data_IF_370049593312
#
_entry.id   IF_370049593312
#
_cell.length_a   1.000
_cell.length_b   1.000
_cell.length_c   1.000
_cell.angle_alpha   90.00
_cell.angle_beta   90.00
_cell.angle_gamma   90.00
#
_symmetry.space_group_name_H-M   'P 1'
#
loop_
_entity.id
_entity.type
_entity.pdbx_description
1 polymer ?
#
# COMPACT_ATOMS: atom_id res chain seq x y z
N UNK A 1 54.72 -89.78 39.38
CA UNK A 1 54.97 -88.59 38.57
C UNK A 1 53.11 -88.42 37.73
N UNK A 2 52.54 -87.42 38.26
CA UNK A 2 51.46 -86.82 37.40
C UNK A 2 50.30 -87.86 36.71
N UNK A 3 49.02 -86.94 36.87
CA UNK A 3 48.24 -85.87 37.45
C UNK A 3 46.48 -86.03 37.71
N UNK A 4 46.30 -85.84 38.74
CA UNK A 4 44.61 -85.60 38.55
C UNK A 4 44.09 -84.95 37.32
N UNK A 5 43.25 -85.12 36.26
CA UNK A 5 42.59 -84.31 35.77
C UNK A 5 41.21 -83.82 36.70
N UNK A 6 41.44 -82.72 37.21
CA UNK A 6 40.16 -81.56 36.93
C UNK A 6 39.17 -80.91 36.28
N UNK A 7 38.34 -81.13 36.18
CA UNK A 7 37.24 -80.36 35.47
C UNK A 7 37.46 -78.80 35.03
N UNK A 8 37.07 -78.34 33.95
CA UNK A 8 36.98 -77.03 33.44
C UNK A 8 34.92 -77.62 32.51
N UNK A 9 34.27 -76.82 33.19
CA UNK A 9 32.53 -76.36 32.28
C UNK A 9 33.36 -75.05 31.71
N UNK A 10 33.48 -75.01 30.66
CA UNK A 10 33.68 -73.53 29.70
C UNK A 10 32.12 -72.59 30.07
N UNK A 11 31.82 -71.86 30.81
CA UNK A 11 31.20 -70.96 30.96
C UNK A 11 30.70 -69.88 29.34
N UNK A 12 29.53 -69.98 28.84
CA UNK A 12 29.86 -69.04 27.62
C UNK A 12 29.36 -68.17 28.34
N UNK A 13 30.06 -66.69 28.20
CA UNK A 13 30.13 -65.32 28.47
C UNK A 13 28.58 -64.72 27.68
N UNK A 14 27.44 -64.87 27.83
CA UNK A 14 26.59 -64.65 26.92
C UNK A 14 26.77 -62.32 26.63
N UNK A 15 26.53 -62.22 25.64
CA UNK A 15 26.54 -60.82 25.17
C UNK A 15 25.39 -60.36 25.22
N UNK A 16 25.28 -59.61 26.51
CA UNK A 16 24.21 -58.96 27.50
C UNK A 16 24.00 -57.64 26.24
N UNK A 17 23.14 -57.92 25.12
CA UNK A 17 22.13 -57.45 24.37
C UNK A 17 21.16 -56.02 25.77
N UNK A 18 22.07 -54.40 25.62
CA UNK A 18 21.17 -53.48 26.63
C UNK A 18 20.17 -53.53 26.25
N UNK A 19 18.54 -54.08 27.21
CA UNK A 19 17.27 -54.16 26.63
C UNK A 19 16.85 -52.79 26.71
N UNK A 20 16.96 -51.93 26.08
CA UNK A 20 15.86 -50.63 26.17
C UNK A 20 14.65 -50.71 25.74
N UNK A 21 13.58 -50.88 26.40
CA UNK A 21 12.24 -50.81 25.98
C UNK A 21 12.11 -50.67 24.71
N UNK A 22 11.57 -50.98 24.04
CA UNK A 22 10.79 -51.37 22.48
C UNK A 22 10.08 -50.13 22.59
N UNK A 23 9.40 -50.20 23.48
CA UNK A 23 8.18 -49.11 23.31
C UNK A 23 8.91 -47.39 23.27
N UNK A 24 10.04 -47.33 24.12
CA UNK A 24 11.04 -45.76 24.09
C UNK A 24 11.18 -45.41 22.89
N UNK A 25 11.97 -46.89 22.59
CA UNK A 25 12.79 -46.11 21.16
C UNK A 25 12.01 -46.18 20.10
N UNK A 26 10.74 -46.71 19.74
CA UNK A 26 9.73 -46.47 19.09
C UNK A 26 9.37 -45.01 19.38
N UNK A 27 8.88 -44.36 20.46
CA UNK A 27 8.37 -43.51 20.84
C UNK A 27 9.46 -42.10 20.25
N UNK A 28 10.78 -42.53 20.63
CA UNK A 28 11.70 -41.48 20.00
C UNK A 28 11.60 -41.31 18.37
N UNK A 29 11.42 -42.34 17.81
CA UNK A 29 12.44 -42.55 16.39
C UNK A 29 10.52 -41.93 15.66
N UNK A 30 9.29 -41.87 16.35
CA UNK A 30 8.38 -41.29 15.52
C UNK A 30 8.27 -39.80 15.95
N UNK A 31 8.96 -39.13 17.44
CA UNK A 31 9.48 -37.79 17.61
C UNK A 31 10.08 -37.13 17.36
N UNK A 32 11.08 -37.71 17.03
CA UNK A 32 12.21 -37.03 15.96
C UNK A 32 11.90 -36.94 14.80
N UNK A 33 10.99 -37.54 13.43
CA UNK A 33 10.46 -37.73 13.03
C UNK A 33 9.12 -36.62 12.78
N UNK A 34 7.70 -36.24 13.50
CA UNK A 34 7.49 -35.09 13.94
C UNK A 34 7.82 -34.31 13.64
N UNK A 35 8.90 -33.71 14.96
CA UNK A 35 10.07 -32.57 15.33
C UNK A 35 10.59 -32.07 13.24
N UNK A 36 11.38 -33.06 12.89
CA UNK A 36 12.00 -32.75 11.69
C UNK A 36 10.82 -32.47 10.34
N UNK A 37 9.73 -32.72 10.45
CA UNK A 37 8.34 -32.70 9.23
C UNK A 37 8.03 -30.81 9.69
N UNK A 38 7.86 -31.11 11.11
CA UNK A 38 7.18 -29.78 11.22
C UNK A 38 8.11 -28.66 11.43
N UNK A 39 9.84 -28.57 11.81
CA UNK A 39 10.33 -27.63 11.57
C UNK A 39 10.68 -27.48 9.89
N UNK A 40 10.87 -28.66 9.39
CA UNK A 40 10.69 -27.99 7.85
C UNK A 40 10.07 -27.50 7.69
N UNK A 41 8.65 -28.01 7.39
CA UNK A 41 7.59 -26.98 7.22
C UNK A 41 7.63 -25.38 7.45
N UNK A 42 7.78 -25.85 8.77
CA UNK A 42 7.68 -24.25 9.57
C UNK A 42 8.65 -23.41 8.92
N UNK A 43 10.00 -23.76 8.86
CA UNK A 43 10.98 -23.17 8.10
C UNK A 43 10.41 -22.53 6.34
N UNK A 44 10.33 -23.42 6.02
CA UNK A 44 9.54 -23.21 4.56
C UNK A 44 8.48 -22.32 4.18
N UNK A 45 7.64 -22.23 5.30
CA UNK A 45 6.27 -21.21 5.39
C UNK A 45 6.96 -20.30 6.33
N UNK A 46 8.02 -19.75 6.65
CA UNK A 46 8.52 -18.81 7.15
C UNK A 46 9.23 -18.05 5.77
N UNK A 47 10.09 -18.51 5.59
CA UNK A 47 10.54 -17.93 4.06
C UNK A 47 9.68 -17.60 2.84
N UNK A 48 8.69 -18.00 2.51
CA UNK A 48 7.75 -17.85 1.96
C UNK A 48 6.75 -16.70 2.05
N UNK A 49 6.51 -16.47 3.08
CA UNK A 49 5.72 -15.25 4.10
C UNK A 49 6.79 -14.21 3.95
N UNK A 50 7.71 -13.63 4.37
CA UNK A 50 8.55 -12.94 4.00
C UNK A 50 8.98 -12.14 2.47
N UNK A 51 8.88 -13.38 1.63
CA UNK A 51 8.75 -12.57 0.57
C UNK A 51 7.31 -12.17 -0.42
N UNK A 52 6.05 -12.82 0.06
CA UNK A 52 4.78 -12.53 -0.33
C UNK A 52 4.70 -11.26 0.02
N UNK A 53 4.83 -10.99 1.84
CA UNK A 53 4.83 -9.74 2.54
C UNK A 53 5.38 -8.48 1.71
N UNK A 54 6.80 -8.72 1.62
CA UNK A 54 7.06 -7.43 0.57
C UNK A 54 6.45 -7.33 -0.31
N UNK A 55 6.54 -8.04 -1.20
CA UNK A 55 5.98 -8.03 -2.47
C UNK A 55 4.82 -7.54 -2.29
N UNK A 56 3.21 -7.28 -1.79
CA UNK A 56 2.35 -6.85 -1.47
C UNK A 56 2.44 -5.86 -0.96
N UNK A 57 3.28 -5.34 -0.08
CA UNK A 57 3.62 -4.06 0.59
C UNK A 57 4.07 -3.24 -0.82
N UNK A 58 5.17 -3.34 -1.33
CA UNK A 58 5.55 -2.85 -2.13
C UNK A 58 4.46 -2.64 -3.44
N UNK A 59 3.82 -3.66 -3.62
CA UNK A 59 2.79 -3.48 -4.43
C UNK A 59 1.48 -2.20 -4.12
N UNK A 60 1.01 -2.35 -2.43
CA UNK A 60 0.13 -1.77 -2.63
C UNK A 60 0.61 -0.15 -2.37
N UNK A 61 1.74 -0.03 -1.74
CA UNK A 61 2.54 1.33 -2.16
C UNK A 61 2.39 2.02 -3.25
N UNK A 62 2.79 1.19 -4.07
CA UNK A 62 2.58 1.67 -5.98
C UNK A 62 1.41 2.20 -6.38
N UNK A 63 0.43 1.24 -6.03
CA UNK A 63 -1.06 1.61 -6.12
C UNK A 63 -1.22 2.51 -5.48
N UNK A 64 -1.44 2.63 -4.25
CA UNK A 64 -1.87 4.07 -3.84
C UNK A 64 -0.63 5.29 -4.38
N UNK A 65 0.26 5.55 -4.46
CA UNK A 65 1.25 6.40 -5.24
C UNK A 65 0.82 7.09 -6.40
N UNK A 66 0.30 5.90 -7.25
CA UNK A 66 -0.12 5.54 -8.48
C UNK A 66 -1.98 6.65 -8.37
N UNK A 67 -2.26 5.81 -7.27
CA UNK A 67 -3.92 6.45 -7.39
C UNK A 67 -3.63 8.25 -7.05
N UNK A 68 -2.45 8.89 -6.21
CA UNK A 68 -2.59 9.93 -6.00
C UNK A 68 -2.13 10.35 -6.50
N UNK A 69 -1.13 10.16 -7.40
CA UNK A 69 -0.64 11.20 -8.55
C UNK A 69 -2.04 11.31 -9.55
N UNK A 70 -3.08 10.07 -10.23
CA UNK A 70 -4.08 10.46 -11.06
C UNK A 70 -4.75 11.01 -10.38
N UNK A 71 -5.21 11.63 -9.01
CA UNK A 71 -5.85 12.15 -8.43
C UNK A 71 -5.73 13.96 -8.79
N UNK A 72 -4.70 13.44 -7.99
CA UNK A 72 -3.86 15.00 -8.65
C UNK A 72 -3.49 15.79 -9.87
N UNK A 73 -3.26 14.79 -10.72
CA UNK A 73 -3.57 15.06 -12.19
C UNK A 73 -4.70 15.77 -12.64
N UNK A 74 -5.67 14.96 -11.98
CA UNK A 74 -7.14 15.25 -12.63
C UNK A 74 -7.63 16.68 -11.97
N UNK A 75 -7.04 16.74 -10.43
CA UNK A 75 -7.72 17.83 -9.81
C UNK A 75 -6.92 19.23 -10.28
N UNK A 76 -5.52 18.82 -10.81
CA UNK A 76 -4.70 20.24 -10.91
C UNK A 76 -5.25 20.43 -12.87
N UNK A 77 -5.54 19.51 -13.50
CA UNK A 77 -5.87 19.98 -14.92
C UNK A 77 -7.02 20.54 -14.80
N UNK A 78 -8.17 20.81 -14.00
CA UNK A 78 -9.25 21.50 -14.18
C UNK A 78 -9.11 22.94 -14.01
N UNK A 79 -8.23 23.70 -13.00
CA UNK A 79 -7.72 24.98 -12.74
C UNK A 79 -7.21 25.38 -14.62
N UNK A 80 -6.02 24.51 -14.58
CA UNK A 80 -5.51 25.27 -16.03
C UNK A 80 -6.12 25.18 -17.16
N UNK A 81 -6.80 24.24 -17.76
CA UNK A 81 -8.22 24.42 -18.49
C UNK A 81 -9.41 25.41 -17.99
N UNK A 82 -9.80 26.17 -17.38
CA UNK A 82 -10.43 27.16 -17.16
C UNK A 82 -9.82 28.61 -17.22
N UNK A 83 -8.25 28.88 -16.72
CA UNK A 83 -7.54 29.65 -17.01
C UNK A 83 -7.13 29.93 -18.52
N UNK A 84 -6.99 28.55 -19.45
CA UNK A 84 -6.73 28.60 -20.60
C UNK A 84 -7.99 29.13 -21.51
N UNK A 85 -9.14 28.54 -21.01
CA UNK A 85 -10.47 29.00 -22.07
C UNK A 85 -10.66 30.89 -21.33
N UNK A 86 -10.53 31.44 -20.30
CA UNK A 86 -10.95 32.62 -19.93
C UNK A 86 -9.91 33.05 -21.13
N UNK A 87 -8.68 33.04 -21.19
CA UNK A 87 -7.57 33.41 -21.99
C UNK A 87 -8.27 33.60 -23.55
N UNK A 88 -8.79 32.36 -23.91
CA UNK A 88 -9.23 32.25 -25.13
C UNK A 88 -10.40 33.16 -25.42
N UNK A 89 -11.21 33.50 -24.23
CA UNK A 89 -12.03 34.07 -24.08
C UNK A 89 -12.18 35.69 -24.36
N UNK A 90 -11.15 35.89 -23.77
CA UNK A 90 -10.92 37.34 -23.96
C UNK A 90 -9.80 37.40 -24.83
N UNK A 91 -9.06 36.84 -25.50
CA UNK A 91 -8.72 36.98 -26.94
C UNK A 91 -9.47 36.97 -28.05
N UNK A 92 -10.65 36.47 -27.84
CA UNK A 92 -11.90 36.58 -29.11
C UNK A 92 -12.55 37.44 -28.68
N UNK A 93 -12.28 38.23 -27.79
CA UNK A 93 -13.42 39.58 -27.16
C UNK A 93 -14.73 39.14 -26.98
N UNK A 94 -14.86 37.73 -26.48
CA UNK A 94 -15.97 37.36 -25.75
C UNK A 94 -15.98 37.54 -24.18
N UNK A 95 -14.78 38.02 -23.51
CA UNK A 95 -14.90 38.16 -22.13
C UNK A 95 -14.32 39.68 -22.32
N UNK A 96 -15.16 40.83 -21.71
CA UNK A 96 -14.59 41.87 -21.89
C UNK A 96 -13.71 42.11 -20.09
N UNK A 97 -12.17 42.30 -20.41
CA UNK A 97 -11.57 42.34 -18.63
C UNK A 97 -12.08 43.48 -17.95
N UNK A 98 -13.11 44.32 -18.70
CA UNK A 98 -13.36 45.73 -18.34
C UNK A 98 -15.18 46.02 -17.67
N UNK A 99 -15.68 44.82 -18.05
CA UNK A 99 -16.85 44.49 -18.06
C UNK A 99 -17.01 43.34 -16.53
N UNK A 100 -16.95 43.94 -15.69
CA UNK A 100 -16.72 43.35 -13.93
C UNK A 100 -18.06 42.04 -13.82
N UNK A 101 -19.32 42.94 -14.40
CA UNK A 101 -20.62 42.31 -14.40
C UNK A 101 -20.31 41.11 -15.40
N UNK A 102 -19.94 41.30 -16.60
CA UNK A 102 -19.70 39.49 -17.81
C UNK A 102 -18.56 38.72 -16.77
N UNK A 103 -17.57 39.20 -16.13
CA UNK A 103 -16.43 38.25 -15.69
C UNK A 103 -17.60 37.67 -14.67
N UNK A 104 -18.34 38.19 -13.81
CA UNK A 104 -19.03 37.72 -12.49
C UNK A 104 -19.43 36.36 -12.87
N UNK A 105 -20.84 37.02 -14.19
CA UNK A 105 -21.99 35.76 -14.17
C UNK A 105 -21.23 34.56 -15.22
N UNK A 106 -19.79 35.22 -15.96
CA UNK A 106 -19.14 33.93 -16.63
C UNK A 106 -18.30 33.04 -15.46
N UNK A 107 -17.52 33.91 -14.71
CA UNK A 107 -17.23 32.99 -13.12
C UNK A 107 -18.07 32.03 -12.53
N UNK A 108 -19.08 33.02 -12.26
CA UNK A 108 -20.07 31.87 -11.44
C UNK A 108 -20.54 30.88 -12.54
N UNK A 109 -20.78 30.96 -13.80
CA UNK A 109 -21.19 30.00 -14.60
C UNK A 109 -19.99 28.69 -14.77
N UNK A 110 -19.10 29.21 -14.58
CA UNK A 110 -17.56 28.30 -14.59
C UNK A 110 -17.80 27.40 -13.19
N UNK A 111 -17.61 27.82 -12.27
CA UNK A 111 -18.20 27.35 -10.42
C UNK A 111 -19.21 26.43 -11.08
N UNK A 112 -20.33 26.40 -11.24
CA UNK A 112 -21.24 25.61 -11.59
C UNK A 112 -21.07 24.42 -11.83
N UNK A 113 -19.91 24.45 -13.34
CA UNK A 113 -19.67 23.29 -14.70
C UNK A 113 -18.73 22.37 -14.11
N UNK A 114 -17.70 23.02 -13.00
CA UNK A 114 -16.38 22.57 -12.80
C UNK A 114 -16.52 22.62 -10.88
N UNK A 115 -17.41 21.57 -10.30
CA UNK A 115 -17.37 21.45 -9.24
C UNK A 115 -15.71 21.49 -7.97
N UNK A 116 -14.85 21.22 -8.84
CA UNK A 116 -13.58 21.25 -8.28
C UNK A 116 -12.99 22.17 -7.95
N UNK A 117 -13.36 23.21 -8.47
CA UNK A 117 -13.04 24.94 -8.59
C UNK A 117 -13.06 25.52 -7.44
N UNK A 118 -12.07 25.45 -6.22
CA UNK A 118 -12.24 26.44 -5.26
C UNK A 118 -12.74 27.84 -5.40
N UNK A 119 -11.46 28.80 -5.98
CA UNK A 119 -12.15 30.19 -6.37
C UNK A 119 -11.48 30.17 -8.13
N UNK A 120 -12.35 31.11 -8.54
CA UNK A 120 -11.89 31.50 -9.83
C UNK A 120 -12.17 33.31 -9.75
N UNK A 121 -11.13 33.85 -10.13
CA UNK A 121 -10.96 35.58 -9.83
C UNK A 121 -10.03 36.32 -11.18
N UNK A 122 -10.62 37.60 -11.26
CA UNK A 122 -9.57 38.23 -12.13
C UNK A 122 -9.55 39.82 -11.41
N UNK A 123 -8.12 40.08 -11.37
CA UNK A 123 -7.86 41.62 -10.69
C UNK A 123 -6.96 42.42 -12.13
N UNK A 124 -7.03 43.50 -12.03
CA UNK A 124 -6.04 44.59 -12.88
C UNK A 124 -5.25 45.14 -12.04
N UNK A 125 -4.24 45.94 -13.09
CA UNK A 125 -3.13 46.85 -12.46
C UNK A 125 -4.00 48.18 -11.82
N UNK A 126 -5.14 48.31 -11.93
CA UNK A 126 -5.87 49.48 -11.52
C UNK A 126 -6.73 48.98 -10.06
N UNK A 127 -6.15 47.83 -9.27
CA UNK A 127 -6.84 47.42 -7.89
C UNK A 127 -8.38 46.96 -8.43
N UNK A 128 -9.04 46.74 -9.30
CA UNK A 128 -10.06 46.23 -9.41
C UNK A 128 -9.99 44.58 -9.43
N UNK A 129 -10.54 43.99 -8.39
CA UNK A 129 -11.10 42.64 -8.40
C UNK A 129 -12.29 42.02 -8.21
N UNK A 130 -12.79 40.97 -8.88
CA UNK A 130 -14.31 40.10 -9.49
C UNK A 130 -12.96 38.60 -9.24
N UNK A 131 -14.22 38.20 -8.54
CA UNK A 131 -14.10 36.97 -8.23
C UNK A 131 -15.43 35.88 -7.53
N UNK A 132 -14.95 35.11 -7.81
CA UNK A 132 -16.18 33.36 -7.45
C UNK A 132 -15.46 32.28 -6.95
N UNK A 133 -15.95 32.20 -4.99
CA UNK A 133 -14.97 31.28 -4.18
C UNK A 133 -16.13 30.40 -4.03
N UNK A 134 -15.82 29.03 -3.80
CA UNK A 134 -16.47 28.23 -3.13
C UNK A 134 -16.31 27.90 -1.75
N UNK A 135 -17.01 28.19 -0.87
CA UNK A 135 -16.99 27.95 1.12
C UNK A 135 -16.76 26.32 0.80
N UNK A 136 -16.17 26.07 2.38
CA UNK A 136 -16.24 24.64 2.95
C UNK A 136 -17.65 24.27 2.85
N UNK A 137 -19.09 24.82 3.11
CA UNK A 137 -20.25 24.47 2.90
C UNK A 137 -21.03 24.38 1.36
N UNK A 138 -19.62 24.31 0.94
CA UNK A 138 -20.48 24.59 -1.07
C UNK A 138 -21.06 25.28 -1.77
N UNK A 139 -21.36 26.31 -1.07
CA UNK A 139 -22.04 27.77 -1.65
C UNK A 139 -21.07 28.59 -2.06
N UNK A 140 -21.68 29.11 -3.24
CA UNK A 140 -20.33 29.90 -4.03
C UNK A 140 -21.18 31.08 -3.75
N UNK A 141 -19.92 32.23 -3.37
CA UNK A 141 -19.88 33.40 -2.83
C UNK A 141 -18.75 34.24 -4.23
N UNK A 142 -19.84 35.50 -4.24
CA UNK A 142 -19.11 36.43 -4.99
C UNK A 142 -18.13 37.39 -4.53
N UNK A 143 -17.18 37.09 -4.63
CA UNK A 143 -16.34 38.68 -3.62
C UNK A 143 -15.61 39.59 -5.12
N UNK A 144 -15.94 41.11 -4.48
CA UNK A 144 -15.42 41.98 -5.75
C UNK A 144 -14.99 43.03 -4.71
N UNK A 145 -13.74 43.61 -5.18
CA UNK A 145 -12.75 44.26 -4.17
C UNK A 145 -12.36 45.86 -5.37
#
# INVERSE_FOLDING_TARGET
>A
MLRKISARLTSAKGRRVSRWPLRRVLAVAFLIQILLAVSFTGWLSLRDSHEATARLAGQLQGQVTQRVEQHLDSYLRIPHLINQTNQDALALGWLDPNDLASLERHFWQQMQVFPEAGFIYYANAAGDLIGVERLDSGELQIDVI
#
